data_IF_614478834042
#
_entry.id   IF_614478834042
#
_cell.length_a   1.000
_cell.length_b   1.000
_cell.length_c   1.000
_cell.angle_alpha   90.00
_cell.angle_beta   90.00
_cell.angle_gamma   90.00
#
_symmetry.space_group_name_H-M   'P 1'
#
loop_
_entity.id
_entity.type
_entity.pdbx_description
1 polymer ?
#
# COMPACT_ATOMS: atom_id res chain seq x y z
N UNK A 1 -4.52 1.29 -13.05
CA UNK A 1 -2.86 1.23 -12.91
C UNK A 1 -2.11 0.95 -11.85
N UNK A 2 -0.68 0.58 -11.68
CA UNK A 2 0.18 0.66 -10.78
C UNK A 2 1.62 1.53 -11.23
N UNK A 3 2.27 2.01 -9.99
CA UNK A 3 3.24 2.82 -10.11
C UNK A 3 4.10 1.83 -8.93
N UNK A 4 5.27 1.34 -9.82
CA UNK A 4 6.54 1.13 -8.88
C UNK A 4 7.47 1.92 -8.79
N UNK A 5 7.78 2.26 -7.36
CA UNK A 5 9.05 3.17 -7.02
C UNK A 5 10.05 2.51 -6.63
N UNK A 6 11.11 2.86 -7.07
CA UNK A 6 12.36 2.24 -6.85
C UNK A 6 12.78 3.15 -5.99
N UNK A 7 13.93 2.86 -4.78
CA UNK A 7 13.70 3.59 -3.91
C UNK A 7 15.32 3.13 -3.41
N UNK A 8 16.38 4.10 -3.01
CA UNK A 8 17.79 3.90 -2.59
C UNK A 8 17.84 4.18 -1.08
N UNK A 9 18.36 3.28 0.06
CA UNK A 9 18.56 3.32 1.26
C UNK A 9 19.77 4.45 1.30
N UNK A 10 19.50 5.94 1.84
CA UNK A 10 20.12 6.88 2.51
C UNK A 10 21.30 6.50 3.10
N UNK A 11 20.91 5.49 4.39
CA UNK A 11 21.65 5.14 5.66
C UNK A 11 21.10 3.89 5.68
N UNK A 12 21.69 3.13 7.11
CA UNK A 12 21.43 2.08 7.72
C UNK A 12 20.20 2.18 8.44
N UNK A 13 18.84 1.34 8.35
CA UNK A 13 17.92 1.96 9.43
C UNK A 13 17.55 0.51 9.71
N UNK A 14 16.72 0.30 10.86
CA UNK A 14 15.67 -0.62 11.14
C UNK A 14 14.43 -0.64 10.49
N UNK A 15 13.84 -1.69 9.55
CA UNK A 15 12.75 -1.90 9.59
C UNK A 15 11.74 -2.18 10.07
N UNK A 16 11.06 -0.88 10.02
CA UNK A 16 9.90 -0.52 11.39
C UNK A 16 8.59 -1.30 10.65
N UNK A 17 7.55 -1.87 11.49
CA UNK A 17 6.45 -2.65 10.95
C UNK A 17 5.19 -1.69 11.16
N UNK A 18 5.47 -0.25 11.61
CA UNK A 18 4.55 0.68 12.17
C UNK A 18 4.35 1.96 11.25
N UNK A 19 5.06 2.06 10.22
CA UNK A 19 5.64 2.96 9.56
C UNK A 19 3.89 3.58 8.45
N UNK A 20 3.52 2.54 7.94
CA UNK A 20 2.24 2.85 7.19
C UNK A 20 1.47 4.01 7.78
N UNK A 21 1.42 4.64 8.23
CA UNK A 21 0.75 6.08 8.63
C UNK A 21 1.85 6.85 8.00
N UNK A 22 2.69 6.70 7.99
CA UNK A 22 4.26 7.72 7.73
C UNK A 22 4.23 7.86 5.94
N UNK A 23 4.43 6.35 5.87
CA UNK A 23 4.43 6.36 4.17
C UNK A 23 3.01 6.90 3.35
N UNK A 24 2.37 6.37 4.18
CA UNK A 24 0.51 7.14 3.43
C UNK A 24 0.90 9.16 3.38
N UNK A 25 1.01 9.21 4.56
CA UNK A 25 1.83 10.81 4.62
C UNK A 25 2.72 11.32 3.75
N UNK A 26 3.64 10.59 3.67
CA UNK A 26 4.41 10.79 2.04
C UNK A 26 3.75 10.94 1.13
N UNK A 27 3.35 10.05 0.62
CA UNK A 27 2.68 9.54 -0.36
C UNK A 27 1.51 11.05 -0.69
N UNK A 28 0.92 11.44 0.51
CA UNK A 28 -0.01 12.36 -0.24
C UNK A 28 0.30 14.19 -0.27
N UNK A 29 1.96 13.82 0.49
CA UNK A 29 2.60 15.01 0.05
C UNK A 29 2.93 15.40 -0.79
N UNK A 30 3.46 14.08 -2.10
CA UNK A 30 3.45 14.47 -2.98
C UNK A 30 2.25 14.89 -4.14
N UNK A 31 0.97 15.14 -3.34
CA UNK A 31 -0.06 15.80 -4.15
C UNK A 31 -0.46 16.63 -3.20
N UNK A 32 0.38 17.40 -2.62
CA UNK A 32 -0.19 18.53 -1.99
C UNK A 32 0.05 19.84 -2.66
N UNK A 33 -1.22 20.75 -2.87
CA UNK A 33 -1.17 22.04 -3.52
C UNK A 33 -1.83 21.33 -5.42
N UNK A 34 -2.15 20.20 -5.16
CA UNK A 34 -2.99 19.71 -6.84
C UNK A 34 -4.49 19.45 -6.48
N UNK A 35 -4.79 19.55 -7.36
CA UNK A 35 -6.53 19.13 -7.18
C UNK A 35 -7.00 17.87 -6.11
N UNK A 36 -6.05 17.10 -6.48
CA UNK A 36 -5.76 15.80 -5.09
C UNK A 36 -5.56 16.22 -4.11
N UNK A 37 -5.20 16.92 -3.85
CA UNK A 37 -4.42 17.09 -1.99
C UNK A 37 -5.00 16.85 -0.84
N UNK A 38 -6.45 17.62 -1.15
CA UNK A 38 -7.38 17.62 0.16
C UNK A 38 -7.90 16.09 0.28
N UNK A 39 -8.22 15.52 -0.83
CA UNK A 39 -8.60 14.13 -0.76
C UNK A 39 -8.54 13.53 0.67
N UNK A 40 -7.02 13.47 1.44
CA UNK A 40 -6.63 13.08 2.22
C UNK A 40 -7.71 12.81 3.41
N UNK A 41 -8.54 14.18 3.82
CA UNK A 41 -9.02 14.44 4.86
C UNK A 41 -10.17 13.98 4.91
N UNK A 42 -11.02 13.91 3.70
CA UNK A 42 -12.16 14.42 3.12
C UNK A 42 -13.09 12.87 3.55
N UNK A 43 -12.86 12.10 4.32
CA UNK A 43 -13.11 10.72 4.67
C UNK A 43 -13.43 9.68 3.93
N UNK A 44 -13.48 9.90 2.16
CA UNK A 44 -14.08 9.30 1.39
C UNK A 44 -12.80 8.31 0.65
N UNK A 45 -13.23 7.17 0.16
CA UNK A 45 -12.03 6.48 -0.22
C UNK A 45 -11.53 7.14 -1.05
N UNK A 46 -10.05 7.36 -0.78
CA UNK A 46 -9.18 8.05 -2.27
C UNK A 46 -8.81 7.10 -3.19
N UNK A 47 -9.26 5.98 -3.37
CA UNK A 47 -9.01 4.83 -4.45
C UNK A 47 -7.40 4.43 -4.81
N UNK A 48 -6.18 5.16 -3.89
CA UNK A 48 -5.34 5.20 -3.37
C UNK A 48 -4.91 3.57 -2.42
N UNK A 49 -4.27 2.64 -3.03
CA UNK A 49 -3.49 1.51 -2.32
C UNK A 49 -2.02 1.15 -2.51
N UNK A 50 -1.50 1.11 -1.59
CA UNK A 50 0.14 0.62 -1.38
C UNK A 50 0.04 -0.56 -1.11
N UNK A 51 1.82 -1.16 -1.58
CA UNK A 51 2.48 -2.36 -0.85
C UNK A 51 3.40 -1.64 0.64
N UNK A 52 3.46 -3.08 1.56
CA UNK A 52 4.77 -2.67 2.22
C UNK A 52 5.57 -2.16 1.20
N UNK A 53 6.95 -2.07 1.68
CA UNK A 53 8.18 -1.46 1.18
C UNK A 53 9.29 -2.96 1.22
N UNK A 54 9.41 -2.89 -0.19
CA UNK A 54 9.90 -4.66 0.25
C UNK A 54 11.66 -4.42 -0.84
N UNK A 55 12.39 -5.86 -0.93
CA UNK A 55 12.31 -6.70 0.36
C UNK A 55 12.13 -6.24 1.70
N UNK A 56 11.90 -7.07 2.50
CA UNK A 56 11.11 -6.90 4.24
C UNK A 56 12.90 -7.43 4.75
N UNK A 57 13.07 -6.70 5.68
CA UNK A 57 14.31 -6.86 6.55
C UNK A 57 15.17 -5.88 6.68
N UNK A 58 16.47 -5.83 7.65
CA UNK A 58 17.07 -4.76 7.85
C UNK A 58 17.55 -3.73 6.27
N UNK A 59 17.79 -3.05 6.93
CA UNK A 59 18.12 -1.77 5.34
C UNK A 59 19.78 -1.56 6.03
N UNK A 60 20.53 -1.21 5.00
CA UNK A 60 21.63 -1.27 4.79
C UNK A 60 21.80 0.42 4.13
N UNK A 61 22.63 1.08 4.06
CA UNK A 61 22.96 2.59 3.26
C UNK A 61 23.69 1.80 1.85
N UNK A 62 22.57 2.33 0.87
CA UNK A 62 22.99 1.98 -1.03
C UNK A 62 22.09 0.67 -1.11
N UNK A 63 21.25 0.07 -0.31
CA UNK A 63 20.38 -1.02 -0.60
C UNK A 63 19.11 -0.31 -1.55
N UNK A 64 18.57 -1.28 -2.55
CA UNK A 64 17.46 -0.80 -3.36
C UNK A 64 16.51 -1.68 -2.76
N UNK A 65 15.40 -0.51 -2.48
CA UNK A 65 13.53 -1.30 -2.25
C UNK A 65 13.12 -0.83 -2.83
N UNK A 66 11.72 -1.45 -2.94
CA UNK A 66 10.61 -0.85 -3.61
C UNK A 66 8.95 -1.17 -3.26
N UNK A 67 8.12 0.01 -3.90
CA UNK A 67 6.97 0.43 -3.12
C UNK A 67 6.40 0.25 -4.68
N UNK A 68 4.73 -0.47 -4.58
CA UNK A 68 3.84 -0.27 -5.38
C UNK A 68 2.69 0.38 -5.01
N UNK A 69 2.56 1.23 -5.56
CA UNK A 69 1.28 2.34 -5.62
C UNK A 69 0.26 1.96 -6.67
N UNK A 70 -0.93 1.55 -6.07
CA UNK A 70 -2.31 1.32 -6.82
C UNK A 70 -3.19 2.50 -7.14
N UNK A 71 -3.97 3.02 -8.54
CA UNK A 71 -5.24 3.69 -8.41
C UNK A 71 -5.51 3.23 -9.64
N UNK A 72 -7.41 3.23 -9.75
CA UNK A 72 -7.74 3.28 -10.78
C UNK A 72 -7.48 5.02 -11.28
N UNK A 73 -7.23 5.72 -11.08
CA UNK A 73 -7.19 7.39 -11.09
C UNK A 73 -6.03 7.36 -12.21
N UNK A 74 -5.26 7.57 -13.02
CA UNK A 74 -4.42 7.53 -14.16
C UNK A 74 -3.78 9.17 -13.96
N UNK A 75 -4.43 10.08 -13.40
CA UNK A 75 -4.14 11.26 -13.44
C UNK A 75 -3.43 11.50 -12.03
N UNK A 76 -4.04 11.05 -10.96
CA UNK A 76 -3.14 11.14 -9.89
C UNK A 76 -2.53 10.38 -9.65
N UNK A 77 -2.11 9.08 -10.29
CA UNK A 77 -0.75 8.73 -10.20
C UNK A 77 0.42 9.25 -11.22
N UNK A 78 -0.16 9.74 -12.41
CA UNK A 78 0.95 10.84 -12.82
C UNK A 78 1.17 11.83 -12.09
N UNK A 79 0.35 12.22 -11.42
CA UNK A 79 0.64 13.74 -10.70
C UNK A 79 1.71 13.62 -9.25
N UNK A 80 1.80 12.04 -8.82
CA UNK A 80 2.39 11.34 -7.83
C UNK A 80 3.61 11.29 -8.16
N UNK A 81 3.56 11.02 -9.27
CA UNK A 81 5.35 10.52 -10.32
C UNK A 81 5.36 11.82 -10.32
N UNK A 82 5.49 12.36 -10.79
CA UNK A 82 5.93 13.98 -11.40
C UNK A 82 6.85 14.89 -10.13
N UNK A 83 5.83 14.99 -9.37
CA UNK A 83 6.39 15.19 -7.78
C UNK A 83 7.64 14.54 -7.35
N UNK A 84 7.03 13.11 -7.36
CA UNK A 84 8.25 12.53 -6.62
C UNK A 84 9.49 12.50 -7.79
N UNK A 85 9.29 12.39 -8.66
CA UNK A 85 10.35 13.01 -9.58
C UNK A 85 11.21 14.61 -9.47
N UNK A 86 10.63 15.26 -9.34
CA UNK A 86 11.02 16.67 -8.87
C UNK A 86 11.68 16.56 -7.35
N UNK A 87 10.93 16.36 -6.07
CA UNK A 87 11.13 15.90 -5.08
C UNK A 87 11.17 14.43 -4.71
N UNK A 88 12.71 13.50 -4.70
CA UNK A 88 12.94 12.57 -4.84
C UNK A 88 13.56 12.15 -3.60
N UNK A 89 13.88 12.73 -2.60
CA UNK A 89 13.76 12.60 -1.15
C UNK A 89 12.65 12.05 -0.31
N UNK A 90 12.68 10.47 -0.22
CA UNK A 90 11.41 9.84 0.12
C UNK A 90 11.90 8.72 1.74
N UNK A 91 11.37 9.98 3.02
CA UNK A 91 11.85 9.61 4.79
C UNK A 91 10.41 9.45 4.49
N UNK A 92 10.82 7.68 5.39
CA UNK A 92 9.75 6.87 5.90
C UNK A 92 9.54 6.79 7.10
N UNK A 93 9.11 7.71 8.34
CA UNK A 93 9.36 7.29 10.08
C UNK A 93 10.56 7.98 9.98
N UNK A 94 11.79 7.07 10.50
CA UNK A 94 13.06 6.86 10.80
C UNK A 94 13.65 6.36 9.31
N UNK A 95 13.32 5.62 8.58
CA UNK A 95 13.82 4.95 7.07
C UNK A 95 14.01 6.16 5.99
N UNK A 96 15.16 6.70 5.72
CA UNK A 96 15.91 7.45 4.56
C UNK A 96 15.57 6.92 3.26
N UNK A 97 15.30 7.33 2.22
CA UNK A 97 15.29 6.60 1.44
C UNK A 97 15.29 8.19 -0.05
N UNK A 98 15.76 7.48 -1.12
CA UNK A 98 15.73 8.76 -2.48
C UNK A 98 14.67 7.66 -3.19
N UNK A 99 14.09 8.51 -4.06
CA UNK A 99 13.47 7.72 -5.43
C UNK A 99 14.61 7.96 -6.33
N UNK A 100 14.58 6.41 -6.82
CA UNK A 100 15.89 6.40 -8.18
C UNK A 100 14.94 6.29 -9.33
N UNK A 101 13.99 5.33 -9.16
CA UNK A 101 13.13 5.49 -10.29
C UNK A 101 11.67 5.07 -10.03
N UNK A 102 10.83 5.34 -11.63
CA UNK A 102 9.66 5.65 -11.47
C UNK A 102 8.69 4.86 -12.99
N UNK A 103 8.11 3.66 -12.47
CA UNK A 103 7.91 2.64 -13.47
C UNK A 103 6.40 2.06 -13.65
N UNK A 104 5.15 2.25 -14.63
CA UNK A 104 4.45 2.39 -14.64
C UNK A 104 4.53 0.43 -14.72
N UNK A 105 3.10 0.34 -14.13
CA UNK A 105 2.92 -1.18 -14.23
C UNK A 105 1.72 -1.43 -14.68
N UNK A 106 1.80 -2.15 -15.77
CA UNK A 106 0.21 -2.44 -16.20
C UNK A 106 0.14 -4.36 -15.82
N UNK A 107 -0.39 -4.75 -14.89
CA UNK A 107 -0.66 -5.92 -14.41
C UNK A 107 -2.02 -7.22 -15.44
N UNK A 108 -1.55 -7.75 -16.48
CA UNK A 108 -2.32 -8.86 -17.32
C UNK A 108 -3.18 -9.50 -16.27
N UNK A 109 -4.46 -9.22 -16.22
CA UNK A 109 -5.26 -10.12 -14.82
C UNK A 109 -6.20 -10.77 -15.56
N UNK A 110 -6.04 -11.13 -17.49
CA UNK A 110 -7.10 -11.83 -18.01
C UNK A 110 -8.46 -10.78 -18.30
N UNK A 111 -8.80 -11.94 -19.18
CA UNK A 111 -10.40 -10.62 -19.93
C UNK A 111 -11.00 -11.00 -18.63
N UNK A 112 -12.24 -10.40 -18.79
CA UNK A 112 -12.86 -10.40 -17.52
C UNK A 112 -14.20 -11.50 -17.55
N UNK A 113 -14.28 -12.37 -16.32
CA UNK A 113 -14.80 -13.22 -16.07
C UNK A 113 -13.79 -14.41 -15.44
N UNK A 114 -12.77 -14.23 -16.07
CA UNK A 114 -11.70 -14.95 -15.59
C UNK A 114 -10.93 -15.01 -14.07
N UNK A 115 -10.57 -16.71 -13.76
CA UNK A 115 -10.08 -16.67 -12.43
C UNK A 115 -8.77 -17.02 -12.55
N UNK A 116 -8.16 -16.15 -10.94
CA UNK A 116 -7.20 -16.40 -11.06
C UNK A 116 -6.35 -16.21 -9.54
N UNK A 117 -4.91 -16.15 -8.90
CA UNK A 117 -4.76 -16.44 -7.46
C UNK A 117 -4.28 -14.76 -7.08
N UNK A 118 -4.88 -14.36 -5.85
CA UNK A 118 -4.40 -13.29 -5.56
C UNK A 118 -3.52 -13.63 -4.16
N UNK A 119 -2.36 -13.22 -4.41
CA UNK A 119 -1.26 -13.43 -3.33
C UNK A 119 -0.95 -11.75 -2.97
N UNK A 120 -0.85 -11.82 -1.47
CA UNK A 120 -0.92 -10.54 -0.81
C UNK A 120 0.07 -10.57 0.52
N UNK A 121 1.50 -9.70 0.22
CA UNK A 121 2.42 -9.59 1.55
C UNK A 121 1.87 -8.22 2.43
N UNK A 122 0.43 -7.60 2.43
CA UNK A 122 0.24 -6.10 2.81
C UNK A 122 -1.49 -7.06 3.06
N UNK A 123 -1.57 -7.23 4.75
CA UNK A 123 -2.35 -7.10 5.45
C UNK A 123 -3.89 -6.73 4.58
N UNK A 124 -4.88 -7.73 4.11
CA UNK A 124 -6.05 -7.28 3.99
C UNK A 124 -7.08 -6.97 4.86
N UNK A 125 -7.39 -5.92 5.22
CA UNK A 125 -8.21 -5.64 6.46
C UNK A 125 -10.10 -5.16 5.92
N UNK A 126 -11.19 -5.79 6.20
CA UNK A 126 -12.21 -5.95 5.95
C UNK A 126 -12.90 -5.81 7.77
N UNK A 127 -13.36 -4.29 7.65
CA UNK A 127 -14.29 -3.85 8.88
C UNK A 127 -15.30 -4.05 8.90
N UNK A 128 -16.19 -5.05 9.84
CA UNK A 128 -17.30 -5.22 9.89
C UNK A 128 -17.97 -4.33 11.10
N UNK A 129 -18.80 -3.64 10.75
CA UNK A 129 -19.90 -3.11 11.52
C UNK A 129 -20.61 -4.05 12.67
N UNK A 130 -20.99 -4.11 13.74
CA UNK A 130 -21.72 -4.73 14.60
C UNK A 130 -23.40 -5.03 14.12
N UNK A 131 -23.91 -3.67 13.75
CA UNK A 131 -25.26 -3.69 13.44
C UNK A 131 -25.45 -4.33 11.71
N UNK A 132 -24.49 -4.83 11.44
CA UNK A 132 -24.52 -5.28 9.82
C UNK A 132 -24.09 -6.85 9.55
N UNK A 133 -23.75 -7.39 11.25
CA UNK A 133 -23.67 -8.69 11.06
C UNK A 133 -24.49 -9.56 10.88
N UNK A 134 -26.01 -9.54 10.87
CA UNK A 134 -26.99 -10.48 11.23
C UNK A 134 -27.08 -10.19 10.32
N UNK A 135 -26.93 -9.56 8.97
CA UNK A 135 -27.45 -9.32 7.36
C UNK A 135 -26.13 -10.15 7.18
N UNK A 136 -25.18 -10.51 7.09
CA UNK A 136 -24.21 -11.25 6.35
C UNK A 136 -24.01 -12.48 6.71
N UNK A 137 -24.77 -13.07 7.80
CA UNK A 137 -24.59 -14.07 8.47
C UNK A 137 -23.61 -14.28 9.33
N UNK A 138 -23.27 -13.69 9.90
CA UNK A 138 -21.95 -13.82 10.70
C UNK A 138 -21.81 -13.57 12.05
N UNK A 139 -21.97 -14.79 12.82
CA UNK A 139 -22.34 -15.35 14.31
C UNK A 139 -21.09 -15.36 14.89
N UNK A 140 -21.23 -14.82 16.13
CA UNK A 140 -20.53 -14.74 17.67
C UNK A 140 -20.50 -13.37 18.01
N UNK A 141 -20.22 -12.59 18.87
CA UNK A 141 -19.67 -11.28 19.58
C UNK A 141 -18.22 -10.63 18.51
N UNK A 142 -18.57 -9.04 18.53
CA UNK A 142 -17.26 -8.69 18.21
C UNK A 142 -15.74 -8.70 19.16
N UNK A 143 -14.76 -9.07 18.41
CA UNK A 143 -13.46 -9.05 19.65
C UNK A 143 -13.15 -10.78 19.41
N UNK A 144 -14.44 -11.67 19.36
CA UNK A 144 -14.37 -13.12 19.50
C UNK A 144 -13.14 -13.50 18.12
N UNK A 145 -12.40 -14.26 18.95
CA UNK A 145 -10.96 -14.88 17.86
C UNK A 145 -12.25 -15.63 16.63
N UNK A 146 -12.12 -15.65 15.61
CA UNK A 146 -13.08 -16.68 14.66
C UNK A 146 -12.34 -18.39 15.26
N UNK A 147 -13.64 -19.40 15.27
CA UNK A 147 -12.46 -20.54 15.95
C UNK A 147 -12.04 -20.78 15.01
N UNK A 148 -10.57 -21.52 15.67
CA UNK A 148 -9.59 -22.71 15.00
C UNK A 148 -10.19 -23.18 13.84
N UNK A 149 -10.35 -22.64 12.94
CA UNK A 149 -10.59 -24.29 11.23
C UNK A 149 -9.47 -24.30 11.43
N UNK A 150 -9.07 -25.59 11.97
CA UNK A 150 -8.19 -25.84 11.57
C UNK A 150 -7.55 -26.51 10.18
N UNK A 151 -6.59 -25.71 9.44
CA UNK A 151 -6.55 -25.97 7.98
C UNK A 151 -6.48 -27.29 7.74
N UNK A 152 -7.35 -28.42 6.93
CA UNK A 152 -6.68 -29.66 6.55
C UNK A 152 -5.71 -29.36 5.92
N UNK A 153 -4.57 -30.30 6.54
CA UNK A 153 -3.23 -30.17 5.78
C UNK A 153 -4.05 -31.50 4.68
N UNK A 154 -4.29 -31.07 3.68
CA UNK A 154 -4.46 -32.10 2.09
C UNK A 154 -3.44 -33.13 2.51
N UNK A 155 -3.38 -34.37 2.43
CA UNK A 155 -2.62 -35.65 2.04
C UNK A 155 -2.38 -35.72 0.56
#
# INVERSE_FOLDING_TARGET
MRLLITLDADADAEYRTDYHHKLRGRLWRALDGTEYGSEHDDGEPTGLAFSNIFPWGQIVEDDERSLLVASPREGLLATMAESLKQHPEFNVGDMPFTVTDLTPVEPDVGEPGTRGVIETATGVVIRLYDERREQYGIDGESGSPPPSRVCPTSR
#
